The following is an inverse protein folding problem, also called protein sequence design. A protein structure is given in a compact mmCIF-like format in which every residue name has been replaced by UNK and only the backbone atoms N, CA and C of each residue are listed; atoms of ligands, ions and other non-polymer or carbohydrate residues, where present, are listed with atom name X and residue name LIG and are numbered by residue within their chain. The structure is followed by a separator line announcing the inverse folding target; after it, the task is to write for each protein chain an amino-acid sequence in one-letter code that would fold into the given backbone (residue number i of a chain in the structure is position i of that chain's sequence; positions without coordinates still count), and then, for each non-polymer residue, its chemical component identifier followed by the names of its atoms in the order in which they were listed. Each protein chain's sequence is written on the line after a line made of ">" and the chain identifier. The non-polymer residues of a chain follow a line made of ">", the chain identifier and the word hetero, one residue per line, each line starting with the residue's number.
data_IF_303598812594
#
_entry.id   IF_303598812594
#
_cell.length_a   1.000
_cell.length_b   1.000
_cell.length_c   1.000
_cell.angle_alpha   90.00
_cell.angle_beta   90.00
_cell.angle_gamma   90.00
#
_symmetry.space_group_name_H-M   'P 1'
#
loop_
_entity.id
_entity.type
_entity.pdbx_description
1 polymer ?
#
# COMPACT_ATOMS: atom_id res chain seq x y z
N UNK A 1 -48.61 -7.70 -31.55
CA UNK A 1 -47.07 -6.99 -30.96
C UNK A 1 -46.49 -6.52 -32.13
N UNK A 2 -46.27 -5.00 -32.15
CA UNK A 2 -45.12 -4.27 -33.27
C UNK A 2 -43.94 -4.64 -33.25
N UNK A 3 -43.14 -4.52 -34.64
CA UNK A 3 -41.81 -5.10 -34.80
C UNK A 3 -40.72 -3.87 -34.28
N UNK A 4 -41.45 -2.64 -34.21
CA UNK A 4 -40.89 -1.61 -33.25
C UNK A 4 -40.63 -2.01 -31.98
N UNK A 5 -41.91 -1.83 -30.84
CA UNK A 5 -41.29 -2.56 -29.95
C UNK A 5 -40.35 -3.48 -29.96
N UNK A 6 -40.65 -4.76 -30.05
CA UNK A 6 -39.58 -5.90 -30.41
C UNK A 6 -38.22 -5.38 -30.27
N UNK A 7 -37.82 -4.08 -31.53
CA UNK A 7 -36.49 -3.83 -31.97
C UNK A 7 -36.17 -2.48 -30.35
N UNK A 8 -37.18 -2.20 -29.94
CA UNK A 8 -36.91 -1.24 -28.73
C UNK A 8 -36.31 -2.34 -27.15
N UNK A 9 -37.28 -3.37 -27.00
CA UNK A 9 -36.80 -4.70 -26.68
C UNK A 9 -35.30 -4.73 -26.37
N UNK A 10 -35.01 -5.24 -27.99
CA UNK A 10 -33.58 -5.89 -28.05
C UNK A 10 -32.43 -4.85 -27.92
N UNK A 11 -33.14 -3.40 -27.91
CA UNK A 11 -31.65 -2.33 -28.05
C UNK A 11 -31.33 -2.37 -26.31
N UNK A 12 -32.40 -2.45 -25.66
CA UNK A 12 -32.57 -1.93 -24.29
C UNK A 12 -31.64 -3.41 -23.73
N UNK A 13 -32.16 -4.35 -23.62
CA UNK A 13 -31.42 -5.81 -23.59
C UNK A 13 -30.16 -5.61 -23.85
N UNK A 14 -29.67 -5.46 -25.09
CA UNK A 14 -28.43 -5.30 -25.90
C UNK A 14 -27.25 -4.26 -24.64
N UNK A 15 -27.82 -3.05 -24.21
CA UNK A 15 -26.97 -1.85 -23.60
C UNK A 15 -27.26 -2.51 -22.04
N UNK A 16 -28.04 -3.53 -21.74
CA UNK A 16 -28.07 -3.33 -19.93
C UNK A 16 -26.90 -4.94 -20.29
N UNK A 17 -26.54 -5.87 -20.99
CA UNK A 17 -26.09 -6.48 -21.67
C UNK A 17 -24.50 -6.04 -21.69
N UNK A 18 -23.99 -4.98 -22.18
CA UNK A 18 -23.20 -3.99 -22.32
C UNK A 18 -22.72 -3.74 -21.12
N UNK A 19 -23.43 -2.61 -20.02
CA UNK A 19 -23.35 -1.81 -19.01
C UNK A 19 -22.93 -3.64 -17.92
N UNK A 20 -23.47 -4.19 -17.91
CA UNK A 20 -23.01 -5.53 -16.95
C UNK A 20 -21.65 -5.75 -17.45
N UNK A 21 -21.45 -6.36 -18.76
CA UNK A 21 -20.13 -6.73 -19.01
C UNK A 21 -18.99 -5.72 -18.93
N UNK A 22 -19.29 -4.44 -18.56
CA UNK A 22 -18.52 -2.97 -18.38
C UNK A 22 -18.21 -3.19 -16.89
N UNK A 23 -18.67 -3.17 -16.26
CA UNK A 23 -19.09 -3.28 -14.61
C UNK A 23 -18.53 -4.34 -14.10
N UNK A 24 -18.81 -5.80 -14.66
CA UNK A 24 -17.61 -6.92 -14.27
C UNK A 24 -15.75 -6.44 -14.90
N UNK A 25 -16.06 -6.19 -16.40
CA UNK A 25 -14.51 -6.08 -16.60
C UNK A 25 -13.70 -4.78 -15.31
N UNK A 26 -14.42 -3.52 -15.25
CA UNK A 26 -13.69 -2.43 -13.97
C UNK A 26 -13.37 -3.33 -12.29
N UNK A 27 -14.69 -4.22 -12.03
CA UNK A 27 -14.60 -5.01 -10.77
C UNK A 27 -13.42 -5.61 -10.71
N UNK A 28 -13.31 -6.85 -12.17
CA UNK A 28 -12.02 -8.19 -12.12
C UNK A 28 -11.07 -7.12 -12.53
N UNK A 29 -10.85 -6.13 -13.16
CA UNK A 29 -9.21 -5.95 -13.52
C UNK A 29 -8.46 -5.13 -12.28
N UNK A 30 -9.16 -4.50 -10.96
CA UNK A 30 -8.37 -5.01 -9.64
C UNK A 30 -8.35 -5.69 -8.56
N UNK A 31 -9.07 -6.80 -8.89
CA UNK A 31 -9.27 -8.22 -8.38
C UNK A 31 -7.44 -8.87 -7.97
N UNK A 32 -6.82 -9.08 -7.12
CA UNK A 32 -5.65 -9.92 -7.06
C UNK A 32 -6.22 -11.15 -6.37
N UNK A 33 -5.86 -12.50 -7.16
CA UNK A 33 -6.03 -13.86 -6.20
C UNK A 33 -4.18 -13.90 -5.17
N UNK A 34 -4.22 -13.06 -4.26
CA UNK A 34 -3.14 -12.94 -3.73
C UNK A 34 -3.32 -13.84 -2.18
N UNK A 35 -2.68 -15.08 -2.71
CA UNK A 35 -2.65 -16.44 -1.79
C UNK A 35 -1.25 -15.80 -0.98
N UNK A 36 -1.91 -16.00 0.26
CA UNK A 36 -0.92 -16.07 1.88
C UNK A 36 -0.42 -17.16 2.17
N UNK A 37 0.42 -17.93 2.45
CA UNK A 37 0.65 -19.05 3.44
C UNK A 37 0.51 -18.67 4.91
N UNK A 38 0.10 -19.70 5.38
CA UNK A 38 0.43 -19.79 7.31
C UNK A 38 1.89 -19.44 7.05
N UNK A 39 2.38 -18.48 8.49
CA UNK A 39 3.64 -18.01 8.46
C UNK A 39 4.39 -17.08 7.93
N UNK A 40 3.51 -16.65 6.55
CA UNK A 40 4.19 -15.66 6.13
C UNK A 40 3.88 -14.33 6.62
N UNK A 41 4.74 -13.47 6.69
CA UNK A 41 4.52 -11.77 7.13
C UNK A 41 3.71 -10.81 6.15
N UNK A 42 2.76 -9.80 7.02
CA UNK A 42 1.62 -9.39 5.96
C UNK A 42 1.58 -7.96 6.64
N UNK A 43 1.59 -7.11 5.82
CA UNK A 43 0.85 -5.65 6.38
C UNK A 43 -0.40 -5.59 6.18
N UNK A 44 -0.90 -5.06 7.30
CA UNK A 44 -2.39 -4.83 7.32
C UNK A 44 -2.65 -3.35 7.18
N UNK A 45 -3.83 -2.97 6.70
CA UNK A 45 -4.04 -1.50 6.10
C UNK A 45 -4.72 -0.82 7.52
N UNK A 46 -4.45 0.46 7.73
CA UNK A 46 -5.13 1.04 8.76
C UNK A 46 -6.41 1.96 8.54
N UNK A 47 -6.92 1.92 7.28
CA UNK A 47 -8.25 2.48 6.93
C UNK A 47 -9.37 1.99 7.76
N UNK A 48 -9.17 1.06 8.59
CA UNK A 48 -10.28 0.43 9.27
C UNK A 48 -9.86 -0.15 10.68
N UNK A 49 -9.23 0.63 10.97
CA UNK A 49 -8.39 0.42 12.58
C UNK A 49 -8.54 1.33 13.32
N UNK A 50 -8.79 1.28 14.87
CA UNK A 50 -8.71 2.50 15.39
C UNK A 50 -7.01 3.39 15.25
N UNK A 51 -7.34 4.56 15.74
CA UNK A 51 -6.30 5.46 15.49
C UNK A 51 -5.19 4.87 16.67
N UNK A 52 -3.42 4.73 16.05
CA UNK A 52 -2.59 4.71 17.18
C UNK A 52 -2.08 6.09 17.57
N UNK A 53 -2.68 6.80 16.92
CA UNK A 53 -1.86 8.18 17.43
C UNK A 53 -2.67 9.37 17.42
N UNK A 54 -3.22 10.83 17.75
CA UNK A 54 -3.93 11.76 18.46
C UNK A 54 -4.58 11.88 17.02
N UNK A 55 -3.26 11.96 15.93
CA UNK A 55 -3.41 12.58 14.55
C UNK A 55 -3.65 11.54 13.41
N UNK A 56 -4.82 11.19 12.33
CA UNK A 56 -5.25 10.03 11.61
C UNK A 56 -4.25 10.76 10.52
N UNK A 57 -3.72 11.78 10.20
CA UNK A 57 -3.25 12.43 9.23
C UNK A 57 -1.73 11.67 8.69
N UNK A 58 -0.78 11.61 10.04
CA UNK A 58 0.39 11.13 10.27
C UNK A 58 0.62 9.41 10.26
N UNK A 59 -0.99 8.85 10.61
CA UNK A 59 -0.85 7.61 10.69
C UNK A 59 -0.11 6.80 9.51
N UNK A 60 0.54 5.94 9.77
CA UNK A 60 1.09 4.65 8.76
C UNK A 60 0.23 4.14 7.52
N UNK A 61 -0.10 4.25 6.52
CA UNK A 61 -1.19 3.33 5.91
C UNK A 61 -1.62 1.98 6.02
N UNK A 62 -0.01 1.35 6.30
CA UNK A 62 -0.36 0.18 6.25
C UNK A 62 0.26 0.02 7.96
N UNK A 63 0.32 -0.91 9.07
CA UNK A 63 1.02 -1.45 10.06
C UNK A 63 1.58 -2.56 9.93
N UNK A 64 2.74 -2.61 10.47
CA UNK A 64 3.08 -3.80 11.09
C UNK A 64 3.46 -5.03 10.14
N UNK A 65 5.05 -5.90 9.98
CA UNK A 65 4.60 -6.64 9.40
C UNK A 65 4.10 -7.91 10.26
N UNK A 66 2.93 -8.54 10.17
CA UNK A 66 2.27 -9.16 11.08
C UNK A 66 2.31 -10.98 10.47
N UNK A 67 2.09 -11.62 11.20
CA UNK A 67 2.42 -13.22 10.93
C UNK A 67 1.09 -13.51 10.46
N UNK A 68 0.19 -14.58 9.75
CA UNK A 68 -0.67 -15.16 9.65
C UNK A 68 -0.28 -16.31 10.50
N UNK A 69 -1.15 -16.58 11.67
CA UNK A 69 -1.49 -17.85 12.51
C UNK A 69 -2.28 -18.77 11.71
N UNK A 70 -3.46 -18.10 10.72
CA UNK A 70 -4.09 -19.45 10.10
C UNK A 70 -5.20 -18.54 8.69
N UNK A 71 -5.39 -19.37 8.44
CA UNK A 71 -6.01 -19.02 6.83
C UNK A 71 -7.54 -19.72 7.46
N UNK A 72 -8.79 -18.59 7.53
CA UNK A 72 -9.97 -19.06 8.12
C UNK A 72 -10.70 -20.08 6.75
N UNK A 73 -10.84 -19.11 5.62
CA UNK A 73 -10.82 -19.37 4.09
C UNK A 73 -10.09 -18.71 3.14
N UNK A 74 -10.68 -18.80 1.84
CA UNK A 74 -10.11 -18.41 0.64
C UNK A 74 -9.84 -17.24 0.80
N UNK A 75 -10.32 -16.43 1.35
CA UNK A 75 -10.52 -14.97 1.41
C UNK A 75 -9.87 -13.90 2.91
N UNK A 76 -10.11 -14.42 3.75
CA UNK A 76 -9.63 -14.43 5.59
C UNK A 76 -8.82 -15.16 5.90
N UNK A 77 -7.84 -14.71 7.10
CA UNK A 77 -6.73 -14.61 7.53
C UNK A 77 -6.87 -14.55 9.07
N UNK A 78 -6.03 -15.17 10.06
CA UNK A 78 -5.92 -14.85 11.43
C UNK A 78 -4.54 -14.14 11.37
N UNK A 79 -4.43 -12.83 12.20
CA UNK A 79 -3.29 -12.43 11.83
C UNK A 79 -2.64 -12.74 13.83
N UNK A 80 -1.30 -12.64 13.91
CA UNK A 80 -1.06 -12.63 14.94
C UNK A 80 -1.02 -10.83 15.66
N UNK A 81 -1.91 -10.91 16.13
CA UNK A 81 -1.83 -8.96 16.84
C UNK A 81 -1.46 -9.27 17.83
N UNK A 82 -0.32 -8.03 18.28
CA UNK A 82 -0.08 -8.03 19.66
C UNK A 82 -1.53 -7.32 20.28
N UNK A 83 -1.90 -7.44 22.07
CA UNK A 83 -2.50 -7.54 23.03
C UNK A 83 -2.88 -5.72 22.75
N UNK A 84 -2.41 -5.68 22.05
CA UNK A 84 -2.36 -3.74 21.79
C UNK A 84 -3.65 -3.38 21.32
N UNK A 85 -4.12 -4.41 20.12
CA UNK A 85 -5.33 -4.12 19.03
C UNK A 85 -5.90 -4.27 19.73
N UNK A 86 -7.31 -3.31 20.09
CA UNK A 86 -8.26 -3.69 20.32
C UNK A 86 -9.27 -4.32 19.37
N UNK A 87 -8.97 -4.88 18.30
CA UNK A 87 -10.08 -5.52 17.15
C UNK A 87 -9.65 -6.44 17.15
N UNK A 88 -10.78 -7.59 16.27
CA UNK A 88 -10.46 -8.93 16.21
C UNK A 88 -9.35 -9.26 15.04
N UNK A 89 -8.79 -10.27 14.75
CA UNK A 89 -7.58 -11.19 14.31
C UNK A 89 -7.91 -11.42 13.09
N UNK A 90 -8.86 -11.30 12.21
CA UNK A 90 -9.08 -11.61 10.83
C UNK A 90 -9.53 -11.03 9.94
N UNK A 91 -9.12 -10.50 9.36
CA UNK A 91 -9.07 -10.15 7.89
C UNK A 91 -9.27 -10.38 6.91
N UNK A 92 -9.50 -9.58 5.80
CA UNK A 92 -10.36 -10.17 4.31
C UNK A 92 -8.77 -9.95 3.73
N UNK A 93 -8.49 -10.41 2.46
CA UNK A 93 -7.17 -10.42 2.14
C UNK A 93 -6.99 -9.04 1.35
N UNK A 94 -7.69 -8.23 0.84
CA UNK A 94 -8.00 -6.61 0.44
C UNK A 94 -7.32 -5.91 1.38
N UNK A 95 -7.44 -6.43 3.28
CA UNK A 95 -6.60 -5.74 3.54
C UNK A 95 -5.20 -5.80 4.00
N UNK A 96 -4.54 -6.81 3.42
CA UNK A 96 -3.14 -7.25 3.81
C UNK A 96 -2.81 -6.89 2.34
N UNK A 97 -1.39 -6.68 2.54
CA UNK A 97 -0.39 -6.74 1.88
C UNK A 97 0.97 -7.64 2.06
N UNK A 98 1.01 -9.07 1.23
CA UNK A 98 2.39 -9.54 1.62
C UNK A 98 4.19 -8.95 2.18
N UNK A 99 4.41 -9.06 2.50
CA UNK A 99 5.85 -7.96 3.12
C UNK A 99 7.05 -8.62 1.75
N UNK A 100 7.20 -7.95 1.19
CA UNK A 100 8.61 -8.12 0.32
C UNK A 100 9.80 -7.56 1.25
N UNK A 101 10.56 -7.98 1.71
CA UNK A 101 11.72 -7.88 2.19
C UNK A 101 12.54 -7.47 1.06
N UNK A 102 13.02 -6.11 1.24
CA UNK A 102 14.30 -5.07 0.45
C UNK A 102 15.38 -6.70 -0.31
N UNK A 103 15.61 -6.68 -0.65
CA UNK A 103 16.59 -7.82 -1.51
C UNK A 103 17.89 -7.03 -0.77
N UNK A 104 18.71 -8.56 -0.04
CA UNK A 104 19.64 -8.11 0.58
C UNK A 104 20.98 -7.19 -0.15
N UNK A 105 20.65 -7.43 -1.86
CA UNK A 105 21.75 -6.54 -2.71
C UNK A 105 21.88 -4.76 -2.06
N UNK A 106 20.75 -5.04 -1.68
CA UNK A 106 19.91 -3.26 -1.27
C UNK A 106 20.83 -2.80 -0.44
N UNK A 107 21.97 -3.33 0.17
CA UNK A 107 22.54 -2.76 1.77
C UNK A 107 22.46 -1.14 1.36
N UNK A 108 21.89 -0.78 2.17
CA UNK A 108 21.97 1.28 1.80
C UNK A 108 23.51 1.45 1.43
N UNK A 109 23.97 1.70 0.35
CA UNK A 109 24.57 2.28 -0.35
C UNK A 109 25.83 3.11 0.47
N UNK A 110 26.50 2.02 1.19
CA UNK A 110 27.39 3.37 2.68
C UNK A 110 27.11 4.35 2.90
N UNK A 111 26.62 5.11 3.60
CA UNK A 111 26.35 6.30 3.76
C UNK A 111 27.15 7.26 3.57
N UNK A 112 27.87 7.14 2.16
CA UNK A 112 28.50 7.89 1.81
C UNK A 112 27.85 9.69 2.02
N UNK A 113 28.35 10.79 3.06
CA UNK A 113 27.36 11.63 3.45
C UNK A 113 26.64 12.13 2.07
N UNK A 114 25.52 12.72 2.68
CA UNK A 114 24.51 13.82 1.53
C UNK A 114 25.56 15.44 1.52
N UNK A 115 26.32 15.30 1.74
CA UNK A 115 27.33 16.46 1.56
C UNK A 115 28.93 15.65 0.54
N UNK A 116 29.16 16.30 -0.51
CA UNK A 116 30.53 15.76 -0.93
C UNK A 116 31.42 17.29 0.18
N UNK A 117 32.23 16.69 0.00
CA UNK A 117 33.13 17.57 1.15
C UNK A 117 33.32 18.70 0.06
N UNK A 118 32.98 20.01 0.44
CA UNK A 118 33.52 21.15 -0.25
C UNK A 118 35.33 20.96 -0.03
N UNK A 119 36.25 21.61 -1.59
CA UNK A 119 37.29 22.23 -1.68
C UNK A 119 37.15 23.57 -0.98
N UNK A 120 38.67 23.53 -0.34
CA UNK A 120 38.55 25.01 0.38
C UNK A 120 39.73 25.63 -0.67
N UNK A 121 40.23 26.89 -0.72
CA UNK A 121 40.41 27.54 -1.67
C UNK A 121 42.03 27.32 -2.24
N UNK A 122 42.92 26.24 -1.12
CA UNK A 122 44.39 25.81 -1.34
C UNK A 122 43.57 24.26 -2.43
N UNK A 123 42.30 23.55 -2.36
CA UNK A 123 41.95 22.76 -3.21
C UNK A 123 42.04 21.10 -2.15
N UNK A 124 42.09 21.17 -1.12
CA UNK A 124 41.84 20.34 -0.15
C UNK A 124 40.53 20.01 0.41
N UNK A 125 40.07 18.93 0.49
CA UNK A 125 38.82 18.57 0.87
C UNK A 125 38.77 18.86 2.07
N UNK A 126 37.56 19.43 3.08
CA UNK A 126 37.25 20.20 3.81
C UNK A 126 35.41 20.18 4.46
N UNK A 127 35.05 20.08 5.84
CA UNK A 127 33.74 19.76 6.06
C UNK A 127 33.72 21.23 6.96
N UNK A 128 34.52 22.35 6.52
CA UNK A 128 34.37 23.29 7.52
C UNK A 128 33.89 24.81 6.25
N UNK A 129 33.02 24.87 6.61
CA UNK A 129 32.33 26.58 6.09
C UNK A 129 32.73 27.60 6.53
N UNK A 130 33.46 28.21 5.55
CA UNK A 130 33.70 29.76 5.89
C UNK A 130 32.48 30.65 5.23
N UNK A 131 31.74 30.89 6.01
CA UNK A 131 29.90 31.72 6.20
C UNK A 131 31.11 33.33 5.63
N UNK A 132 30.84 34.37 4.80
CA UNK A 132 31.15 35.21 4.19
C UNK A 132 30.24 36.32 4.48
N UNK A 133 29.37 36.54 4.59
CA UNK A 133 28.06 36.76 4.54
C UNK A 133 26.08 36.02 5.16
N UNK A 134 26.14 37.31 6.25
CA UNK A 134 24.62 36.66 6.60
C UNK A 134 23.66 37.16 6.06
N UNK A 135 23.04 37.49 5.31
CA UNK A 135 21.30 38.29 4.40
C UNK A 135 20.89 38.47 5.98
N UNK A 136 20.87 39.78 6.23
CA UNK A 136 19.66 40.29 7.38
C UNK A 136 18.80 41.28 6.55
N UNK A 137 18.08 41.07 5.82
CA UNK A 137 16.52 41.61 5.59
C UNK A 137 15.36 41.17 6.00
#
# INVERSE_FOLDING_TARGET
>A
MTKLFRKLCDRAQSHILEAKSQQKHYADTHRRDVECAVGDKVWLSSKHLPALDTCPKFEPRFRGPFTITERIGNVAYRLALPPTYECHDAFHVSQLVPDLPRAPELEPRDYVGWWQPTRDYEGNLTDQYEMNYILDQ
#
